data_IF_751724821929
#
_entry.id   IF_751724821929
#
_cell.length_a   1.000
_cell.length_b   1.000
_cell.length_c   1.000
_cell.angle_alpha   90.00
_cell.angle_beta   90.00
_cell.angle_gamma   90.00
#
_symmetry.space_group_name_H-M   'P 1'
#
loop_
_entity.id
_entity.type
_entity.pdbx_description
1 polymer ?
#
# COMPACT_ATOMS: atom_id res chain seq x y z
N UNK A 1 -5.40 -4.13 -17.52
CA UNK A 1 -5.07 -2.79 -16.65
C UNK A 1 -5.56 -2.22 -17.58
N UNK A 2 -5.58 -0.70 -17.58
CA UNK A 2 -6.25 0.40 -18.66
C UNK A 2 -4.83 0.93 -18.72
N UNK A 3 -4.26 0.70 -19.59
CA UNK A 3 -2.57 1.52 -19.82
C UNK A 3 -2.62 2.88 -19.95
N UNK A 4 -3.87 3.29 -20.41
CA UNK A 4 -3.80 4.30 -21.15
C UNK A 4 -3.65 5.78 -20.19
N UNK A 5 -3.87 5.57 -19.12
CA UNK A 5 -3.98 6.51 -17.36
C UNK A 5 -2.38 5.64 -16.76
N UNK A 6 -1.74 4.73 -16.72
CA UNK A 6 -1.18 4.44 -15.60
C UNK A 6 0.09 5.05 -15.37
N UNK A 7 0.98 5.64 -16.09
CA UNK A 7 1.80 6.76 -15.82
C UNK A 7 1.19 7.80 -15.54
N UNK A 8 0.39 8.71 -15.66
CA UNK A 8 -0.41 9.42 -14.74
C UNK A 8 -1.06 9.31 -13.71
N UNK A 9 -1.68 7.84 -13.37
CA UNK A 9 -2.28 7.45 -12.00
C UNK A 9 -0.68 7.13 -11.09
N UNK A 10 0.61 7.25 -11.34
CA UNK A 10 1.54 7.05 -10.94
C UNK A 10 2.34 8.21 -10.27
N UNK A 11 2.18 9.30 -11.29
CA UNK A 11 2.53 10.65 -11.19
C UNK A 11 1.63 11.39 -10.22
N UNK A 12 0.23 11.04 -9.77
CA UNK A 12 -0.83 11.01 -8.96
C UNK A 12 -0.20 11.15 -7.96
N UNK A 13 -0.12 9.54 -7.44
CA UNK A 13 0.57 8.96 -6.60
C UNK A 13 1.90 9.43 -5.58
N UNK A 14 2.52 9.86 -6.43
CA UNK A 14 3.77 9.99 -6.09
C UNK A 14 3.78 10.92 -4.27
N UNK A 15 3.39 11.96 -3.87
CA UNK A 15 3.25 12.70 -2.60
C UNK A 15 2.91 11.17 -1.35
N UNK A 16 1.85 10.18 -2.31
CA UNK A 16 1.66 9.27 -1.25
C UNK A 16 2.56 8.51 -0.62
N UNK A 17 3.32 7.72 -2.16
CA UNK A 17 4.43 7.21 -2.03
C UNK A 17 5.55 7.75 -1.04
N UNK A 18 5.79 8.72 -1.43
CA UNK A 18 7.48 9.83 -0.79
C UNK A 18 6.76 9.32 0.83
N UNK A 19 5.45 9.96 1.23
CA UNK A 19 4.96 9.92 2.80
C UNK A 19 5.36 8.23 3.37
N UNK A 20 4.38 7.60 2.09
CA UNK A 20 4.71 5.99 2.92
C UNK A 20 6.39 5.68 3.42
N UNK A 21 7.34 6.07 2.28
CA UNK A 21 8.89 5.72 2.01
C UNK A 21 9.77 6.49 3.38
N UNK A 22 9.61 7.72 3.64
CA UNK A 22 9.57 8.73 4.30
C UNK A 22 9.04 7.78 6.14
N UNK A 23 7.76 7.89 6.36
CA UNK A 23 7.22 7.51 7.38
C UNK A 23 7.99 6.60 8.27
N UNK A 24 9.09 5.53 7.69
CA UNK A 24 9.87 4.50 8.79
C UNK A 24 8.77 3.84 9.36
N UNK A 25 7.53 3.37 9.24
CA UNK A 25 6.96 2.66 9.75
C UNK A 25 7.28 1.09 9.43
N UNK A 26 6.91 0.60 10.62
CA UNK A 26 7.27 -0.93 10.34
C UNK A 26 6.12 -1.94 9.29
N UNK A 27 4.69 -1.28 9.23
CA UNK A 27 3.68 -1.80 8.44
C UNK A 27 2.90 -0.69 7.79
N UNK A 28 2.91 -1.51 6.31
CA UNK A 28 1.98 0.09 5.10
C UNK A 28 0.42 -0.47 5.20
N UNK A 29 -0.78 -0.12 5.44
CA UNK A 29 -1.96 -0.30 5.53
C UNK A 29 -2.93 0.08 4.62
N UNK A 30 -3.79 -1.10 4.32
CA UNK A 30 -5.25 0.13 3.48
C UNK A 30 -5.81 -1.05 2.90
N UNK A 31 -7.14 -0.87 3.45
CA UNK A 31 -8.20 -1.71 3.05
C UNK A 31 -9.03 -2.09 1.39
N UNK A 32 -8.34 -1.41 0.57
CA UNK A 32 -8.40 -1.02 -0.96
C UNK A 32 -7.52 -2.12 -1.41
N UNK A 33 -8.08 -3.23 -1.77
CA UNK A 33 -6.82 -3.79 -2.69
C UNK A 33 -6.33 -3.34 -4.08
N UNK A 34 -7.07 -2.28 -4.68
CA UNK A 34 -6.44 -1.45 -5.39
C UNK A 34 -5.33 -0.37 -5.43
N UNK A 35 -5.32 -0.49 -4.12
CA UNK A 35 -4.61 0.65 -3.54
C UNK A 35 -3.45 0.12 -2.97
N UNK A 36 -3.60 -1.19 -2.39
CA UNK A 36 -2.65 -1.86 -2.03
C UNK A 36 -1.42 -2.46 -3.59
N UNK A 37 -2.28 -2.94 -4.19
CA UNK A 37 -1.35 -2.85 -5.43
C UNK A 37 -0.58 -2.28 -5.83
N UNK A 38 -1.14 -0.42 -6.01
CA UNK A 38 -0.48 0.87 -6.15
C UNK A 38 0.13 0.96 -5.67
N UNK A 39 0.20 0.96 -4.14
CA UNK A 39 0.88 1.25 -3.32
C UNK A 39 2.56 0.10 -3.74
N UNK A 40 2.28 -1.03 -4.07
CA UNK A 40 3.50 -2.21 -3.82
C UNK A 40 4.20 -1.57 -5.12
N UNK A 41 3.88 -1.23 -6.39
CA UNK A 41 3.90 -0.67 -7.65
C UNK A 41 4.70 0.37 -7.44
N UNK A 42 4.04 1.59 -6.44
CA UNK A 42 4.96 3.02 -5.80
C UNK A 42 6.22 2.82 -5.16
N UNK A 43 6.18 1.56 -4.37
CA UNK A 43 6.90 1.95 -3.47
C UNK A 43 7.40 0.36 -2.91
N UNK A 44 7.10 -0.35 -4.18
CA UNK A 44 7.96 -1.84 -3.51
C UNK A 44 7.56 -2.74 -2.09
N UNK A 45 6.43 -1.51 -1.01
CA UNK A 45 6.23 -2.16 -0.02
C UNK A 45 5.15 -2.56 -0.03
N UNK A 46 4.54 -3.76 0.52
CA UNK A 46 3.41 -4.42 0.64
C UNK A 46 2.33 -3.93 1.61
N UNK A 47 1.32 -3.18 1.33
CA UNK A 47 0.24 -2.93 2.36
C UNK A 47 -0.78 -4.17 2.62
N UNK A 48 -0.79 -4.23 3.94
CA UNK A 48 -1.74 -5.33 4.62
C UNK A 48 -3.11 -4.65 4.99
N UNK A 49 -4.21 -5.47 4.59
CA UNK A 49 -5.59 -5.00 4.75
C UNK A 49 -5.15 -4.84 6.35
N UNK A 50 -6.25 -3.87 7.37
CA UNK A 50 -5.94 -3.17 9.00
C UNK A 50 -6.12 -4.76 9.52
N UNK A 51 -7.32 -5.47 9.45
CA UNK A 51 -8.17 -6.77 9.92
C UNK A 51 -6.53 -7.35 10.04
N UNK A 52 -5.88 -7.58 9.28
CA UNK A 52 -4.82 -8.93 8.83
C UNK A 52 -4.11 -8.72 10.04
N UNK A 53 -3.49 -6.72 10.17
CA UNK A 53 -2.31 -6.17 11.29
C UNK A 53 -3.24 -6.83 12.32
N UNK A 54 -4.35 -6.29 13.00
CA UNK A 54 -5.31 -6.40 14.07
C UNK A 54 -4.92 -8.08 14.02
N UNK A 55 -5.59 -8.98 13.76
CA UNK A 55 -5.45 -10.59 13.63
C UNK A 55 -3.71 -11.08 14.52
N UNK A 56 -3.03 -10.42 13.51
CA UNK A 56 -1.49 -10.95 13.85
C UNK A 56 -0.99 -10.38 15.27
N UNK A 57 -1.44 -8.99 15.59
CA UNK A 57 -1.35 -8.58 16.99
C UNK A 57 -1.62 -9.53 17.98
N UNK A 58 -3.18 -9.81 17.56
CA UNK A 58 -3.63 -10.68 18.54
C UNK A 58 -3.09 -12.49 18.51
N UNK A 59 -2.42 -12.86 17.95
CA UNK A 59 -1.84 -14.02 17.39
C UNK A 59 -2.21 -15.20 16.53
N UNK A 60 -3.57 -14.50 15.50
CA UNK A 60 -4.18 -15.30 14.98
C UNK A 60 -3.20 -15.05 14.08
N UNK A 61 -2.43 -16.22 13.54
CA UNK A 61 -2.14 -17.10 12.68
C UNK A 61 -2.99 -16.96 11.28
N UNK A 62 -2.57 -17.15 9.95
CA UNK A 62 -3.44 -17.11 8.89
C UNK A 62 -3.17 -18.48 8.12
#
# INVERSE_FOLDING_TARGET
FKKQYHELSLKLAQPLFDAITTADAPVTATDCPLAALQIEQGTGRQAKHPIRILAAAYGIEE
#
